data_IF_866119462580
#
_entry.id   IF_866119462580
#
_cell.length_a   1.000
_cell.length_b   1.000
_cell.length_c   1.000
_cell.angle_alpha   90.00
_cell.angle_beta   90.00
_cell.angle_gamma   90.00
#
_symmetry.space_group_name_H-M   'P 1'
#
loop_
_entity.id
_entity.type
_entity.pdbx_description
1 polymer ?
#
# COMPACT_ATOMS: atom_id res chain seq x y z
N UNK A 1 13.54 0.08 -2.55
CA UNK A 1 12.46 1.13 -2.23
C UNK A 1 13.30 2.57 -2.50
N UNK A 2 13.04 3.46 -3.85
CA UNK A 2 13.97 4.25 -3.54
C UNK A 2 13.02 5.95 -3.00
N UNK A 3 14.32 6.59 -1.81
CA UNK A 3 13.64 7.35 -1.14
C UNK A 3 13.04 7.24 -0.39
N UNK A 4 12.82 6.12 0.52
CA UNK A 4 12.56 5.67 2.10
C UNK A 4 13.52 5.70 3.11
N UNK A 5 14.74 6.42 2.60
CA UNK A 5 16.07 6.42 3.47
C UNK A 5 16.23 8.01 4.22
N UNK A 6 15.38 8.07 4.96
CA UNK A 6 15.06 9.21 5.47
C UNK A 6 13.90 9.22 6.56
N UNK A 7 13.76 10.73 7.18
CA UNK A 7 12.73 10.58 8.61
C UNK A 7 11.12 10.16 8.27
N UNK A 8 11.06 11.24 7.01
CA UNK A 8 9.52 10.95 6.28
C UNK A 8 9.49 9.89 4.86
N UNK A 9 9.75 8.37 5.34
CA UNK A 9 10.00 8.19 3.81
C UNK A 9 8.41 7.83 3.02
N UNK A 10 8.81 8.26 2.15
CA UNK A 10 8.06 8.25 0.81
C UNK A 10 8.66 7.75 -0.62
N UNK A 11 8.12 6.63 -1.21
CA UNK A 11 8.32 6.05 -2.60
C UNK A 11 8.58 7.08 -3.51
N UNK A 12 9.76 7.63 -3.82
CA UNK A 12 9.75 8.61 -5.36
C UNK A 12 8.95 8.35 -6.55
N UNK A 13 8.81 6.89 -6.65
CA UNK A 13 7.59 6.17 -7.81
C UNK A 13 6.62 6.10 -7.05
N UNK A 14 5.99 6.59 -6.24
CA UNK A 14 4.54 6.47 -5.70
C UNK A 14 3.88 7.97 -5.46
N UNK A 15 2.99 7.61 -7.30
CA UNK A 15 2.46 9.18 -7.47
C UNK A 15 0.72 8.96 -7.22
N UNK A 16 0.03 10.36 -6.63
CA UNK A 16 -1.26 10.62 -6.00
C UNK A 16 -1.11 10.70 -4.86
N UNK A 17 -2.43 10.83 -4.18
CA UNK A 17 -2.35 11.34 -3.02
C UNK A 17 -2.60 10.26 -2.00
N UNK A 18 -2.19 9.75 -0.85
CA UNK A 18 -2.29 8.61 0.46
C UNK A 18 -3.86 9.25 0.84
N UNK A 19 -4.74 8.07 0.86
CA UNK A 19 -6.38 8.66 1.03
C UNK A 19 -7.20 8.60 -0.18
N UNK A 20 -6.21 9.12 -1.15
CA UNK A 20 -7.59 9.11 -2.03
C UNK A 20 -6.69 8.19 -3.34
N UNK A 21 -6.11 8.84 -4.08
CA UNK A 21 -5.60 7.41 -5.38
C UNK A 21 -4.39 7.75 -5.51
N UNK A 22 -3.68 6.26 -5.43
CA UNK A 22 -2.39 6.13 -5.74
C UNK A 22 -2.03 5.22 -6.45
N UNK A 23 -0.78 5.26 -6.95
CA UNK A 23 -0.34 4.43 -8.11
C UNK A 23 1.26 4.01 -8.22
N UNK A 24 1.89 3.08 -8.19
CA UNK A 24 3.55 3.19 -8.61
C UNK A 24 3.49 3.08 -10.09
N UNK A 25 4.70 4.77 -10.74
CA UNK A 25 4.84 4.60 -11.99
C UNK A 25 5.41 4.00 -12.22
N UNK A 26 6.11 3.05 -11.80
CA UNK A 26 7.30 1.60 -12.40
C UNK A 26 6.84 0.37 -11.49
N UNK A 27 5.70 0.20 -11.48
CA UNK A 27 4.87 -1.49 -11.33
C UNK A 27 5.13 -2.69 -11.60
N UNK A 28 5.65 -2.85 -13.04
CA UNK A 28 6.37 -3.72 -13.87
C UNK A 28 7.90 -3.96 -13.64
N UNK A 29 8.17 -2.65 -12.97
CA UNK A 29 10.24 -2.44 -12.72
C UNK A 29 10.08 -2.89 -11.23
N UNK A 30 9.34 -3.14 -10.12
CA UNK A 30 8.91 -3.28 -8.61
C UNK A 30 10.53 -4.37 -8.60
N UNK A 31 11.16 -3.31 -7.61
CA UNK A 31 11.66 -4.34 -6.53
C UNK A 31 11.63 -5.39 -5.74
N UNK A 32 12.22 -6.57 -5.38
CA UNK A 32 11.48 -7.94 -4.79
C UNK A 32 11.13 -7.16 -3.18
N UNK A 33 11.52 -6.22 -2.60
CA UNK A 33 10.88 -6.08 -1.37
C UNK A 33 9.36 -5.63 -1.56
N UNK A 34 9.01 -4.87 -2.96
CA UNK A 34 7.70 -4.45 -3.04
C UNK A 34 6.87 -5.39 -3.53
N UNK A 35 7.18 -6.33 -4.38
CA UNK A 35 6.51 -7.27 -4.86
C UNK A 35 6.10 -9.06 -3.64
N UNK A 36 7.33 -9.00 -3.07
CA UNK A 36 6.89 -10.04 -1.76
C UNK A 36 6.28 -8.93 -0.61
N UNK A 37 5.99 -7.86 -0.99
CA UNK A 37 5.06 -7.24 0.11
C UNK A 37 3.55 -7.47 0.06
N UNK A 38 2.68 -8.40 1.09
CA UNK A 38 1.40 -8.76 0.94
C UNK A 38 0.56 -7.86 1.48
N UNK A 39 -0.27 -7.81 1.03
CA UNK A 39 -1.64 -6.88 1.53
C UNK A 39 -2.40 -7.31 2.10
N UNK A 40 -2.71 -6.40 3.35
CA UNK A 40 -3.28 -6.78 4.47
C UNK A 40 -4.66 -7.86 3.83
N UNK A 41 -4.99 -9.27 4.48
CA UNK A 41 -6.25 -9.39 3.94
C UNK A 41 -5.76 -10.55 2.80
N UNK A 42 -4.72 -10.09 2.18
CA UNK A 42 -4.93 -10.59 1.01
C UNK A 42 -4.65 -12.15 0.93
N UNK A 43 -4.64 -12.99 2.15
CA UNK A 43 -4.83 -14.09 2.64
C UNK A 43 -5.65 -14.73 3.45
N UNK A 44 -6.60 -13.91 3.66
CA UNK A 44 -6.98 -13.58 5.10
C UNK A 44 -6.52 -13.52 5.90
N UNK A 45 -5.11 -12.62 6.25
CA UNK A 45 -4.47 -12.73 7.51
C UNK A 45 -4.45 -10.99 7.15
N UNK A 46 -4.64 -10.59 8.68
CA UNK A 46 -4.02 -8.85 8.74
C UNK A 46 -3.00 -8.50 8.85
N UNK A 47 -2.36 -7.95 8.24
CA UNK A 47 -0.73 -7.25 8.06
C UNK A 47 -0.55 -6.21 8.63
N UNK A 48 -0.64 -6.19 9.95
CA UNK A 48 0.03 -5.04 10.86
C UNK A 48 0.63 -3.72 10.45
N UNK A 49 1.20 -3.95 9.41
CA UNK A 49 2.20 -3.04 8.87
C UNK A 49 1.52 -1.98 7.94
N UNK A 50 0.47 -2.48 7.12
CA UNK A 50 -0.62 -1.94 6.28
C UNK A 50 -1.00 -0.72 7.76
N UNK A 51 -1.46 -1.39 8.74
CA UNK A 51 -2.26 -0.45 9.50
C UNK A 51 -1.27 0.32 10.15
N UNK A 52 0.35 0.56 10.40
CA UNK A 52 1.02 1.22 10.80
C UNK A 52 1.44 2.13 9.78
N UNK A 53 1.17 2.25 8.22
CA UNK A 53 1.56 2.94 7.58
C UNK A 53 0.32 3.51 7.20
N UNK A 54 -1.22 3.15 7.45
CA UNK A 54 -2.68 3.82 7.13
C UNK A 54 -2.19 5.43 8.35
N UNK A 55 -2.19 4.41 10.07
CA UNK A 55 -1.98 5.41 10.88
C UNK A 55 -1.74 6.30 10.82
N UNK A 56 0.00 6.18 10.13
CA UNK A 56 0.90 7.84 9.55
C UNK A 56 -0.16 8.66 8.83
N UNK A 57 -1.10 8.12 8.04
CA UNK A 57 -2.03 9.17 7.39
C UNK A 57 -3.49 9.57 7.95
N UNK A 58 -3.42 9.33 9.21
CA UNK A 58 -4.48 9.51 9.91
C UNK A 58 -5.89 8.31 9.21
N UNK A 59 -5.18 7.17 8.65
CA UNK A 59 -6.69 6.46 7.93
C UNK A 59 -6.76 5.79 9.09
N UNK A 60 -8.18 4.73 9.34
CA UNK A 60 -8.34 3.77 10.43
C UNK A 60 -7.99 2.39 9.63
N UNK A 61 -7.50 1.47 10.05
CA UNK A 61 -7.26 0.21 9.81
C UNK A 61 -8.12 -0.37 9.13
N UNK A 62 -7.67 -1.63 7.80
CA UNK A 62 -8.62 -2.36 6.83
C UNK A 62 -9.05 -3.46 7.38
N UNK A 63 -10.51 -3.19 7.19
CA UNK A 63 -11.52 -4.53 7.88
C UNK A 63 -11.37 -5.54 6.91
N UNK A 64 -11.74 -7.11 6.80
CA UNK A 64 -11.13 -8.20 6.05
C UNK A 64 -12.13 -8.21 4.59
N UNK A 65 -12.99 -6.98 4.76
CA UNK A 65 -13.89 -7.00 3.80
C UNK A 65 -13.51 -5.81 2.88
N UNK A 66 -12.41 -5.81 2.71
CA UNK A 66 -11.59 -4.37 1.59
C UNK A 66 -11.09 -5.73 0.88
N UNK A 67 -10.70 -6.64 1.41
CA UNK A 67 -10.01 -7.68 0.37
C UNK A 67 -10.90 -8.49 -0.55
N UNK A 68 -12.62 -7.91 -0.03
CA UNK A 68 -13.85 -8.23 -1.11
C UNK A 68 -14.09 -7.23 -2.37
N UNK A 69 -13.32 -6.61 -2.41
CA UNK A 69 -13.98 -5.62 -3.47
C UNK A 69 -13.31 -6.40 -4.82
N UNK A 70 -14.44 -6.24 -5.79
CA UNK A 70 -14.09 -7.06 -7.09
C UNK A 70 -12.88 -6.01 -7.76
N UNK A 71 -11.84 -6.97 -8.43
CA UNK A 71 -11.23 -5.58 -9.51
C UNK A 71 -11.26 -5.09 -10.01
N UNK A 72 -12.79 -5.26 -10.65
CA UNK A 72 -13.33 -4.58 -12.01
C UNK A 72 -13.54 -2.63 -11.30
N UNK A 73 -13.77 -2.99 -9.55
CA UNK A 73 -14.11 -1.94 -9.11
C UNK A 73 -12.73 -0.99 -8.52
N UNK A 74 -11.89 -1.36 -8.53
CA UNK A 74 -10.73 -0.55 -8.42
C UNK A 74 -10.23 0.60 -9.52
N UNK A 75 -10.93 0.53 -10.80
CA UNK A 75 -10.14 1.89 -11.61
C UNK A 75 -10.49 2.66 -11.99
#
# INVERSE_FOLDING_TARGET
MNGTDCKSPRCMALVGEVGSEVKCSIYELRSSPCREFESSWENGEQNVDCDKARARFGLPPLQPDWAQIPLEQIA
#
